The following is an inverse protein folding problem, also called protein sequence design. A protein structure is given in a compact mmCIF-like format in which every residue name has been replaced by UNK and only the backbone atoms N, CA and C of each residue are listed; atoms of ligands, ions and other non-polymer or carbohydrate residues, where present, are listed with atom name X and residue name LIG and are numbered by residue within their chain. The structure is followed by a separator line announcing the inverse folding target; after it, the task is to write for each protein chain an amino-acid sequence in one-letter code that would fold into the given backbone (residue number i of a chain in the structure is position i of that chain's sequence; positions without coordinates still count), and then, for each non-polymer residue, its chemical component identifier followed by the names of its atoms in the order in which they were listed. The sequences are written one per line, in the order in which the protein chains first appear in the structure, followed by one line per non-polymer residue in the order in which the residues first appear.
data_IF_135247786875
#
_entry.id   IF_135247786875
#
_cell.length_a   1.000
_cell.length_b   1.000
_cell.length_c   1.000
_cell.angle_alpha   90.00
_cell.angle_beta   90.00
_cell.angle_gamma   90.00
#
_symmetry.space_group_name_H-M   'P 1'
#
loop_
_entity.id
_entity.type
_entity.pdbx_description
1 polymer ?
#
# COMPACT_ATOMS: atom_id res chain seq x y z
N UNK A 1 5.66 2.78 -22.67
CA UNK A 1 4.45 3.38 -21.78
C UNK A 1 3.17 2.25 -22.16
N UNK A 2 3.30 2.65 -20.50
CA UNK A 2 2.03 1.86 -19.82
C UNK A 2 0.75 1.58 -20.65
N UNK A 3 -0.63 0.56 -20.40
CA UNK A 3 -1.78 0.74 -21.19
C UNK A 3 -2.51 1.00 -19.47
N UNK A 4 -3.65 2.29 -19.46
CA UNK A 4 -4.82 2.09 -18.67
C UNK A 4 -6.12 1.83 -19.18
N UNK A 5 -6.86 1.35 -18.40
CA UNK A 5 -8.51 1.39 -18.64
C UNK A 5 -8.90 1.49 -17.24
N UNK A 6 -9.99 2.22 -17.91
CA UNK A 6 -11.19 2.40 -17.17
C UNK A 6 -12.70 1.95 -17.23
N UNK A 7 -12.84 0.65 -16.22
CA UNK A 7 -13.93 -0.49 -16.11
C UNK A 7 -15.23 0.48 -15.38
N UNK A 8 -16.36 0.01 -16.21
CA UNK A 8 -17.16 -0.24 -14.85
C UNK A 8 -17.49 -0.47 -13.73
N UNK A 9 -17.76 -0.15 -12.45
CA UNK A 9 -18.31 -1.13 -11.86
C UNK A 9 -19.05 -2.20 -11.59
N UNK A 10 -19.71 -2.50 -12.35
CA UNK A 10 -20.33 -3.88 -13.22
C UNK A 10 -19.84 -4.83 -14.23
N UNK A 11 -18.34 -4.56 -14.19
CA UNK A 11 -17.26 -5.29 -14.92
C UNK A 11 -16.69 -6.00 -13.49
N UNK A 12 -16.33 -7.55 -13.60
CA UNK A 12 -15.25 -8.08 -12.44
C UNK A 12 -14.47 -7.64 -12.03
N UNK A 13 -13.30 -7.06 -11.42
CA UNK A 13 -11.99 -6.15 -11.34
C UNK A 13 -11.07 -7.85 -11.69
N UNK A 14 -11.31 -9.16 -11.05
CA UNK A 14 -11.16 -10.22 -11.04
C UNK A 14 -10.42 -11.18 -12.30
N UNK A 15 -12.06 -10.81 -12.89
CA UNK A 15 -11.76 -11.49 -14.63
C UNK A 15 -10.85 -10.40 -15.50
N UNK A 16 -10.97 -9.45 -15.14
CA UNK A 16 -10.41 -8.38 -16.09
C UNK A 16 -8.96 -8.28 -16.11
N UNK A 17 -8.13 -8.43 -14.44
CA UNK A 17 -6.68 -8.75 -14.26
C UNK A 17 -6.41 -10.10 -15.11
N UNK A 18 -7.26 -10.97 -15.06
CA UNK A 18 -6.85 -12.59 -15.63
C UNK A 18 -6.86 -12.61 -17.23
N UNK A 19 -7.98 -11.69 -17.47
CA UNK A 19 -7.18 -11.28 -19.35
C UNK A 19 -6.33 -10.53 -19.67
N UNK A 20 -5.50 -9.83 -18.67
CA UNK A 20 -4.48 -9.29 -19.45
C UNK A 20 -3.38 -9.93 -18.77
N UNK A 21 -3.73 -11.51 -18.17
CA UNK A 21 -2.20 -12.11 -18.00
C UNK A 21 -2.04 -12.83 -19.41
N UNK A 22 -0.86 -13.03 -19.30
CA UNK A 22 -0.23 -13.53 -20.10
C UNK A 22 0.22 -15.14 -19.87
N UNK A 23 -0.22 -16.03 -20.87
CA UNK A 23 0.52 -17.45 -20.13
C UNK A 23 1.09 -18.26 -21.77
N UNK A 24 2.22 -19.10 -21.24
CA UNK A 24 3.29 -20.15 -21.69
C UNK A 24 2.30 -21.41 -21.40
N UNK A 25 1.57 -22.00 -22.09
CA UNK A 25 0.64 -23.68 -21.47
C UNK A 25 0.00 -23.11 -20.45
N UNK A 26 0.43 -23.62 -19.20
CA UNK A 26 0.23 -23.54 -18.33
C UNK A 26 1.22 -22.88 -17.08
N UNK A 27 1.57 -21.81 -17.50
CA UNK A 27 2.80 -21.03 -16.76
C UNK A 27 2.58 -19.89 -17.00
N UNK A 28 2.31 -19.36 -15.28
CA UNK A 28 1.62 -17.71 -15.23
C UNK A 28 2.90 -16.37 -14.12
N UNK A 29 3.89 -17.26 -14.08
CA UNK A 29 4.85 -16.94 -13.78
C UNK A 29 5.37 -15.68 -14.15
N UNK A 30 5.52 -15.24 -15.07
CA UNK A 30 6.32 -14.55 -15.45
C UNK A 30 5.29 -13.02 -15.56
N UNK A 31 3.75 -13.57 -15.20
CA UNK A 31 2.83 -12.11 -14.47
C UNK A 31 3.02 -11.69 -13.09
N UNK A 32 2.89 -10.36 -13.13
CA UNK A 32 2.97 -9.57 -11.84
C UNK A 32 1.78 -8.85 -11.43
N UNK A 33 1.05 -9.32 -10.39
CA UNK A 33 -0.43 -8.64 -10.02
C UNK A 33 -0.08 -7.84 -8.55
N UNK A 34 -0.65 -6.51 -8.57
CA UNK A 34 -0.56 -5.73 -7.00
C UNK A 34 -1.66 -4.97 -7.09
N UNK A 35 -2.12 -5.30 -5.55
CA UNK A 35 -3.55 -4.63 -5.55
C UNK A 35 -3.19 -4.18 -4.31
N UNK A 36 -4.25 -3.10 -3.73
CA UNK A 36 -3.72 -2.60 -2.57
C UNK A 36 -3.90 -3.18 -1.22
N UNK A 37 -4.56 -4.61 -1.18
CA UNK A 37 -4.88 -4.67 -0.02
C UNK A 37 -4.46 -6.71 -0.44
N UNK A 38 -4.39 -7.25 0.48
CA UNK A 38 -4.71 -8.72 0.10
C UNK A 38 -5.31 -9.74 -0.16
N UNK A 39 -6.52 -9.30 -0.36
CA UNK A 39 -7.80 -10.36 -0.32
C UNK A 39 -7.82 -11.01 -1.38
N UNK A 40 -7.98 -9.83 -2.33
CA UNK A 40 -7.90 -10.26 -4.25
C UNK A 40 -6.92 -10.88 -4.59
N UNK A 41 -5.91 -11.40 -4.39
CA UNK A 41 -5.03 -12.65 -4.80
C UNK A 41 -5.58 -13.72 -4.43
N UNK A 42 -6.33 -13.72 -3.26
CA UNK A 42 -7.12 -15.37 -3.13
C UNK A 42 -8.35 -15.72 -4.11
N UNK A 43 -9.01 -14.26 -4.75
CA UNK A 43 -10.04 -14.94 -5.62
C UNK A 43 -9.40 -14.62 -7.03
N UNK A 44 -7.99 -14.07 -7.73
CA UNK A 44 -7.43 -14.60 -8.43
C UNK A 44 -7.14 -15.88 -8.41
N UNK A 45 -6.08 -16.27 -7.51
CA UNK A 45 -6.21 -17.79 -7.68
C UNK A 45 -6.89 -19.04 -7.76
N UNK A 46 -8.14 -18.51 -7.14
CA UNK A 46 -9.29 -19.69 -7.15
C UNK A 46 -10.04 -19.48 -8.21
N UNK A 47 -10.47 -18.72 -9.23
CA UNK A 47 -10.49 -18.01 -10.30
C UNK A 47 -9.87 -18.90 -11.71
N UNK A 48 -8.42 -18.76 -11.61
CA UNK A 48 -7.52 -19.30 -12.29
C UNK A 48 -7.49 -20.67 -11.87
N UNK A 49 -7.70 -21.46 -10.84
CA UNK A 49 -7.91 -22.80 -10.97
C UNK A 49 -9.00 -23.32 -11.18
N UNK A 50 -10.44 -22.88 -11.28
CA UNK A 50 -11.74 -23.27 -11.52
C UNK A 50 -11.65 -23.00 -12.99
N UNK A 51 -11.15 -22.01 -13.71
CA UNK A 51 -10.94 -21.83 -15.46
C UNK A 51 -9.83 -22.87 -15.83
N UNK A 52 -8.81 -23.00 -15.17
CA UNK A 52 -7.68 -24.26 -15.92
C UNK A 52 -8.42 -25.64 -15.31
N UNK A 53 -8.47 -26.26 -14.16
CA UNK A 53 -9.18 -27.46 -14.14
C UNK A 53 -8.27 -28.63 -13.94
N UNK A 54 -6.95 -27.92 -14.35
CA UNK A 54 -5.77 -28.79 -13.88
C UNK A 54 -4.51 -27.55 -13.18
N UNK A 55 -3.26 -28.34 -12.81
CA UNK A 55 -2.18 -28.37 -12.00
C UNK A 55 -2.03 -26.94 -13.20
N UNK A 56 -1.02 -25.63 -12.46
CA UNK A 56 -0.46 -24.46 -13.11
C UNK A 56 0.23 -24.38 -12.42
N UNK A 57 1.31 -23.05 -12.78
CA UNK A 57 2.19 -22.54 -12.41
C UNK A 57 1.48 -20.68 -11.96
N UNK A 58 1.05 -20.41 -11.09
CA UNK A 58 0.49 -19.12 -10.62
C UNK A 58 1.50 -18.11 -10.90
N UNK A 59 0.74 -17.05 -11.11
CA UNK A 59 1.81 -15.54 -11.26
C UNK A 59 1.87 -14.81 -9.71
N UNK A 60 2.85 -13.65 -10.11
CA UNK A 60 3.16 -13.16 -8.40
C UNK A 60 2.06 -12.25 -8.17
N UNK A 61 1.42 -12.87 -6.98
CA UNK A 61 0.44 -11.84 -6.39
C UNK A 61 0.78 -11.10 -5.17
N UNK A 62 1.13 -10.08 -5.37
CA UNK A 62 1.15 -8.99 -4.44
C UNK A 62 -0.20 -7.51 -3.69
N UNK A 63 0.07 -7.50 -2.36
CA UNK A 63 -0.73 -6.30 -2.09
C UNK A 63 0.44 -5.23 -2.11
N UNK A 64 0.05 -4.00 -1.95
CA UNK A 64 0.73 -2.96 -2.63
C UNK A 64 2.08 -2.94 -1.15
N UNK A 65 1.91 -3.06 -0.12
CA UNK A 65 3.10 -3.68 0.75
C UNK A 65 4.11 -4.75 0.56
N UNK A 66 3.18 -5.95 0.25
CA UNK A 66 4.33 -7.00 -0.14
C UNK A 66 4.98 -6.90 -1.52
N UNK A 67 4.53 -6.13 -2.33
CA UNK A 67 5.34 -5.85 -3.21
C UNK A 67 6.72 -4.40 -3.20
N UNK A 68 6.18 -3.60 -2.18
CA UNK A 68 7.21 -2.95 -1.49
C UNK A 68 8.14 -3.71 -1.15
N UNK A 69 7.96 -4.32 -0.28
CA UNK A 69 8.75 -5.13 0.34
C UNK A 69 9.85 -6.56 -0.61
N UNK A 70 9.01 -6.91 -1.65
CA UNK A 70 9.96 -7.24 -2.64
C UNK A 70 10.83 -6.82 -3.56
N UNK A 71 10.51 -5.48 -3.87
CA UNK A 71 11.14 -4.72 -4.43
C UNK A 71 12.58 -4.42 -3.24
N UNK A 72 12.07 -3.66 -2.05
CA UNK A 72 13.10 -3.45 -1.13
C UNK A 72 14.07 -4.90 -0.82
N UNK A 73 14.01 -5.99 -0.69
CA UNK A 73 14.47 -7.55 -0.79
C UNK A 73 15.27 -7.32 -1.66
N UNK A 74 14.52 -8.26 -2.55
CA UNK A 74 15.01 -8.97 -3.54
C UNK A 74 15.49 -8.01 -4.72
N UNK A 75 14.97 -6.78 -5.35
CA UNK A 75 15.64 -5.99 -6.27
C UNK A 75 16.04 -4.95 -6.23
N UNK A 76 16.56 -4.36 -4.72
CA UNK A 76 17.70 -3.26 -4.28
C UNK A 76 18.44 -4.31 -3.48
N UNK A 77 18.27 -5.62 -2.84
CA UNK A 77 19.25 -5.91 -2.30
C UNK A 77 19.76 -5.99 -0.71
N UNK A 78 18.25 -4.60 -0.46
CA UNK A 78 18.60 -4.41 1.23
C UNK A 78 17.74 -4.95 2.22
N UNK A 79 18.64 -5.35 3.14
CA UNK A 79 18.04 -6.38 4.26
C UNK A 79 18.01 -5.87 5.65
N UNK A 80 17.93 -4.34 6.03
CA UNK A 80 17.78 -4.27 7.40
C UNK A 80 16.43 -4.72 8.15
N UNK A 81 16.78 -4.99 9.32
CA UNK A 81 15.09 -5.66 10.12
C UNK A 81 14.21 -4.16 10.42
N UNK A 82 13.20 -4.62 9.80
CA UNK A 82 11.89 -3.77 10.04
C UNK A 82 11.48 -3.96 11.37
N UNK A 83 11.53 -3.08 12.27
CA UNK A 83 10.95 -2.74 13.19
C UNK A 83 9.50 -3.16 13.22
N UNK A 84 8.74 -3.44 14.45
CA UNK A 84 7.53 -3.77 15.33
C UNK A 84 6.71 -2.76 15.29
N UNK A 85 5.82 -2.68 15.55
CA UNK A 85 5.37 -1.17 16.30
C UNK A 85 5.58 -1.07 17.46
N UNK A 86 5.82 -1.93 18.12
CA UNK A 86 6.06 -2.47 19.81
C UNK A 86 7.44 -1.53 20.12
N UNK A 87 8.56 -2.33 19.07
CA UNK A 87 9.95 -1.60 18.89
C UNK A 87 9.95 0.12 18.53
N UNK A 88 9.11 0.16 17.92
CA UNK A 88 9.22 1.57 17.67
C UNK A 88 8.75 2.51 18.65
N UNK A 89 7.65 2.20 19.40
CA UNK A 89 7.05 2.50 20.57
C UNK A 89 8.19 2.89 21.71
N UNK A 90 8.73 2.01 22.05
CA UNK A 90 10.00 1.56 22.52
C UNK A 90 10.77 2.96 22.45
N UNK A 91 11.23 2.82 20.94
CA UNK A 91 12.40 3.72 20.64
C UNK A 91 11.55 5.41 21.17
N UNK A 92 10.56 5.68 20.44
CA UNK A 92 10.07 6.51 20.77
C UNK A 92 9.51 7.27 22.12
N UNK A 93 9.31 6.06 23.42
CA UNK A 93 9.09 6.30 24.42
C UNK A 93 10.80 6.86 25.48
N UNK A 94 11.79 6.13 24.37
CA UNK A 94 13.44 6.91 25.04
C UNK A 94 13.19 8.43 24.73
N UNK A 95 13.26 8.29 23.11
CA UNK A 95 12.72 9.91 22.71
C UNK A 95 12.24 10.61 24.03
N UNK A 96 10.75 10.34 24.24
CA UNK A 96 10.23 11.13 25.21
C UNK A 96 11.02 11.42 26.53
N UNK A 97 11.30 10.40 26.99
CA UNK A 97 11.62 10.18 28.45
C UNK A 97 12.97 11.90 28.44
N UNK A 98 14.01 11.37 27.70
CA UNK A 98 14.74 12.45 27.40
C UNK A 98 14.61 13.78 26.92
N UNK A 99 13.46 14.08 26.33
CA UNK A 99 13.07 15.38 26.34
C UNK A 99 12.52 16.33 27.18
N UNK A 100 13.44 17.26 27.46
CA UNK A 100 13.35 18.19 28.50
C UNK A 100 11.51 19.02 28.81
N UNK A 101 10.73 18.52 27.57
CA UNK A 101 9.26 19.17 26.64
C UNK A 101 8.82 17.57 26.29
N UNK A 102 8.60 17.24 28.15
CA UNK A 102 7.71 15.67 27.59
C UNK A 102 6.02 16.19 27.40
N UNK A 103 5.47 15.07 26.56
CA UNK A 103 3.65 15.29 26.42
C UNK A 103 3.39 14.64 27.79
N UNK A 104 2.59 15.32 27.89
CA UNK A 104 1.42 15.46 29.11
C UNK A 104 2.39 15.70 30.09
N UNK A 105 3.70 15.80 30.02
CA UNK A 105 4.17 16.18 31.64
C UNK A 105 5.05 14.76 32.02
N UNK A 106 4.75 14.52 33.00
CA UNK A 106 5.24 13.05 33.29
C UNK A 106 4.12 11.97 33.18
N UNK A 107 2.67 12.33 33.11
CA UNK A 107 1.70 11.01 33.19
C UNK A 107 2.22 10.05 31.94
N UNK A 108 3.05 10.29 31.52
CA UNK A 108 3.60 9.29 30.46
C UNK A 108 5.10 8.49 30.80
N UNK A 109 5.33 8.87 32.01
CA UNK A 109 7.00 8.12 31.43
C UNK A 109 6.93 6.95 32.15
N UNK A 110 5.92 6.17 32.20
CA UNK A 110 6.19 4.72 32.35
C UNK A 110 5.38 4.27 30.77
N UNK A 111 6.09 2.87 30.35
CA UNK A 111 5.86 2.41 29.04
C UNK A 111 4.40 2.04 28.59
N UNK A 112 3.50 1.16 29.87
CA UNK A 112 2.35 1.26 29.70
C UNK A 112 1.34 2.27 29.82
N UNK A 113 1.72 3.54 30.29
CA UNK A 113 0.76 4.63 29.92
C UNK A 113 1.46 5.34 28.71
N UNK A 114 2.65 4.99 28.27
CA UNK A 114 2.61 5.81 26.95
C UNK A 114 2.22 5.17 25.97
N UNK A 115 2.12 3.76 25.73
CA UNK A 115 1.35 2.60 24.75
C UNK A 115 0.61 2.95 23.70
N UNK A 116 -0.07 3.47 23.77
CA UNK A 116 -1.43 4.08 23.33
C UNK A 116 -1.24 5.23 22.56
N UNK A 117 -0.51 6.52 23.41
CA UNK A 117 0.38 7.44 22.53
C UNK A 117 1.03 7.09 21.70
N UNK A 118 2.07 6.17 21.98
CA UNK A 118 3.28 5.70 21.16
C UNK A 118 2.48 5.03 19.80
N UNK A 119 1.66 4.20 19.55
CA UNK A 119 1.44 3.25 18.73
C UNK A 119 0.62 4.47 17.79
N UNK A 120 -0.41 5.51 18.14
CA UNK A 120 -0.53 6.39 17.52
C UNK A 120 0.51 7.74 16.68
N UNK A 121 1.18 7.66 17.72
CA UNK A 121 2.38 8.97 17.34
C UNK A 121 3.12 7.78 16.33
N UNK A 122 3.50 6.54 16.50
CA UNK A 122 4.22 5.62 14.97
C UNK A 122 3.52 6.12 13.97
N UNK A 123 2.28 5.32 14.28
CA UNK A 123 1.22 5.53 12.88
C UNK A 123 1.41 6.66 12.00
N UNK A 124 1.08 8.05 13.04
CA UNK A 124 1.47 9.29 11.85
C UNK A 124 2.68 9.63 11.93
N UNK A 125 3.66 9.37 12.18
CA UNK A 125 5.25 9.46 11.77
C UNK A 125 5.01 8.64 10.35
N UNK A 126 4.55 7.64 10.24
CA UNK A 126 4.84 6.83 8.85
C UNK A 126 3.75 7.19 8.35
N UNK A 127 3.15 7.82 7.96
CA UNK A 127 2.11 8.45 7.20
C UNK A 127 2.65 10.14 6.71
N UNK A 128 3.11 10.07 7.94
CA UNK A 128 3.29 12.02 7.28
C UNK A 128 5.05 11.24 6.74
N UNK A 129 5.72 10.30 6.67
CA UNK A 129 6.74 10.03 6.09
C UNK A 129 6.65 9.55 4.63
N UNK A 130 5.50 8.71 4.39
CA UNK A 130 5.02 8.81 2.92
C UNK A 130 4.40 9.60 2.60
N UNK A 131 3.44 10.52 2.78
CA UNK A 131 3.54 11.82 2.17
C UNK A 131 4.40 12.27 1.55
N UNK A 132 6.09 12.10 1.85
CA UNK A 132 6.97 12.61 1.34
C UNK A 132 7.00 13.92 0.84
N UNK A 133 6.38 14.68 1.70
CA UNK A 133 6.46 15.99 2.10
C UNK A 133 8.02 17.28 1.96
N UNK A 134 8.13 18.01 1.51
CA UNK A 134 9.47 18.58 1.33
C UNK A 134 9.78 19.16 2.90
N UNK A 135 10.83 19.55 3.27
CA UNK A 135 11.05 19.84 4.64
C UNK A 135 10.53 20.66 5.18
N UNK A 136 10.51 21.80 4.32
CA UNK A 136 9.36 23.10 4.49
C UNK A 136 7.92 23.28 4.97
N UNK A 137 7.34 22.49 3.81
CA UNK A 137 6.35 22.01 4.35
C UNK A 137 5.74 21.06 5.95
N UNK A 138 6.57 20.27 5.48
CA UNK A 138 6.83 19.34 6.68
C UNK A 138 6.59 19.98 8.02
N UNK A 139 7.63 20.84 8.28
CA UNK A 139 7.34 21.99 9.53
C UNK A 139 7.02 22.50 9.52
N UNK A 140 5.94 23.42 8.47
CA UNK A 140 4.72 24.41 8.55
C UNK A 140 3.67 23.08 8.79
N UNK A 141 3.41 22.14 8.44
CA UNK A 141 2.39 21.05 8.47
C UNK A 141 2.31 20.49 10.28
N UNK A 142 3.73 20.42 10.75
CA UNK A 142 3.83 19.82 12.16
C UNK A 142 3.90 21.62 13.14
N UNK A 143 4.04 22.39 12.78
CA UNK A 143 4.15 23.61 13.36
C UNK A 143 2.75 23.85 13.37
N UNK A 144 1.87 23.74 12.56
CA UNK A 144 0.04 23.58 12.45
C UNK A 144 -0.72 23.05 13.59
N UNK A 145 0.58 21.86 13.74
CA UNK A 145 -0.17 21.03 15.13
C UNK A 145 0.72 21.19 16.42
N UNK A 146 -0.10 22.20 17.30
CA UNK A 146 0.09 22.82 18.77
C UNK A 146 -0.33 21.99 20.08
N UNK A 147 0.49 20.59 20.38
CA UNK A 147 -0.43 20.45 21.24
C UNK A 147 0.16 20.50 22.32
N UNK A 148 -0.35 22.21 22.68
CA UNK A 148 -0.06 22.75 23.96
C UNK A 148 1.96 23.26 23.70
N UNK A 149 2.45 23.79 24.66
CA UNK A 149 3.87 24.65 24.63
C UNK A 149 5.12 22.93 24.61
N UNK A 150 4.62 22.53 23.86
CA UNK A 150 5.64 21.18 24.02
C UNK A 150 6.52 21.40 22.45
N UNK A 151 7.46 20.84 22.47
CA UNK A 151 8.39 20.67 20.88
C UNK A 151 7.56 20.06 20.11
N UNK A 152 8.28 20.75 19.31
CA UNK A 152 7.73 20.43 17.66
C UNK A 152 7.44 19.29 17.61
N UNK A 153 6.95 18.78 17.11
CA UNK A 153 6.57 17.31 16.60
C UNK A 153 7.50 16.71 15.16
N UNK A 154 8.34 17.72 14.92
CA UNK A 154 9.44 17.80 13.77
C UNK A 154 10.54 16.97 14.73
N UNK A 155 10.98 17.43 15.65
CA UNK A 155 11.72 17.20 16.69
C UNK A 155 11.91 15.96 16.60
N UNK A 156 10.78 15.56 17.70
CA UNK A 156 10.70 13.79 17.68
C UNK A 156 10.53 12.82 16.19
N UNK A 157 10.26 13.27 15.11
CA UNK A 157 10.28 12.81 13.64
C UNK A 157 11.16 12.61 13.54
N UNK A 158 12.54 13.68 13.08
CA UNK A 158 13.89 13.58 13.20
C UNK A 158 14.81 13.03 13.62
N UNK A 159 14.76 12.81 15.28
CA UNK A 159 15.34 11.80 15.75
C UNK A 159 14.64 10.78 15.83
N UNK A 160 13.60 9.94 15.53
CA UNK A 160 13.07 9.01 15.43
C UNK A 160 13.89 8.32 14.28
N UNK A 161 13.49 9.07 13.63
CA UNK A 161 14.46 8.36 11.83
C UNK A 161 15.75 8.23 11.78
N UNK A 162 16.36 8.90 12.96
CA UNK A 162 18.04 9.10 12.71
C UNK A 162 18.08 7.94 13.59
N UNK A 163 17.71 7.35 14.89
CA UNK A 163 17.52 6.31 15.92
C UNK A 163 17.35 5.37 15.04
N UNK A 164 16.30 5.06 13.98
CA UNK A 164 15.80 4.10 13.23
C UNK A 164 17.24 3.42 12.79
N UNK A 165 18.13 4.77 11.64
CA UNK A 165 18.85 4.54 10.64
C UNK A 165 20.14 3.72 11.72
N UNK A 166 20.26 4.88 12.79
CA UNK A 166 21.50 4.38 13.63
C UNK A 166 21.18 2.57 14.39
N UNK A 167 20.26 2.23 14.15
CA UNK A 167 20.15 1.38 14.91
C UNK A 167 20.67 -0.23 13.46
N UNK A 168 20.52 -0.08 12.25
CA UNK A 168 20.10 -0.65 10.90
C UNK A 168 19.29 -1.33 11.01
N UNK A 169 17.85 -0.17 10.90
CA UNK A 169 16.56 -0.98 11.01
C UNK A 169 15.91 -0.21 9.94
N UNK A 170 14.88 -0.54 9.61
CA UNK A 170 14.11 -0.01 8.61
C UNK A 170 12.55 0.36 9.33
N UNK A 171 11.62 0.92 8.59
CA UNK A 171 10.37 1.08 8.76
C UNK A 171 9.43 0.81 7.71
N UNK A 172 8.08 0.61 7.62
CA UNK A 172 6.95 0.54 6.39
C UNK A 172 7.20 1.87 5.60
N UNK A 173 7.23 3.08 6.04
CA UNK A 173 7.34 4.18 5.35
C UNK A 173 8.82 4.69 4.99
N UNK A 174 10.24 4.28 5.46
CA UNK A 174 11.41 4.31 4.86
C UNK A 174 11.45 3.39 4.07
N UNK A 175 10.73 1.48 3.69
CA UNK A 175 10.84 0.98 2.67
C UNK A 175 9.75 1.73 1.42
N UNK A 176 8.57 2.56 1.15
CA UNK A 176 8.18 2.95 0.20
C UNK A 176 8.91 4.38 -0.02
N UNK A 177 9.43 4.93 0.57
CA UNK A 177 10.54 6.26 0.44
C UNK A 177 11.40 5.83 -0.35
N UNK A 178 12.14 4.53 0.01
CA UNK A 178 13.35 3.85 -0.99
C UNK A 178 12.97 3.43 -2.13
N UNK A 179 12.22 2.82 -2.15
CA UNK A 179 11.34 2.30 -3.14
C UNK A 179 10.69 2.94 -3.97
N UNK A 180 10.13 4.14 -4.01
CA UNK A 180 9.70 5.07 -4.93
C UNK A 180 10.94 6.20 -5.03
N UNK A 181 12.28 6.34 -4.44
CA UNK A 181 13.39 6.75 -5.43
C UNK A 181 14.23 6.14 -5.73
N UNK A 182 14.01 4.67 -6.00
CA UNK A 182 15.08 3.87 -6.63
C UNK A 182 14.60 2.59 -7.49
N UNK A 183 12.97 2.70 -7.60
CA UNK A 183 12.44 1.73 -8.59
C UNK A 183 12.37 2.41 -10.47
N UNK A 184 13.01 1.36 -11.15
CA UNK A 184 13.15 1.20 -12.56
C UNK A 184 12.62 0.15 -13.16
N UNK A 185 12.45 0.01 -14.14
CA UNK A 185 12.07 -1.11 -15.62
C UNK A 185 13.11 -2.25 -14.97
N UNK A 186 14.50 -2.13 -14.54
CA UNK A 186 15.67 -3.56 -14.73
C UNK A 186 14.98 -4.28 -13.38
N UNK A 187 14.01 -3.32 -12.31
CA UNK A 187 13.61 -4.37 -11.24
C UNK A 187 13.00 -5.23 -11.47
N UNK A 188 12.10 -5.57 -12.69
CA UNK A 188 10.94 -6.07 -12.67
C UNK A 188 10.84 -6.46 -14.32
N UNK A 189 12.03 -6.24 -15.06
CA UNK A 189 12.45 -6.87 -16.34
C UNK A 189 12.18 -8.80 -16.23
N UNK A 190 11.78 -9.60 -15.35
CA UNK A 190 11.46 -10.47 -15.13
C UNK A 190 10.13 -11.15 -15.68
N UNK A 191 9.26 -9.79 -15.33
CA UNK A 191 7.54 -9.78 -15.89
C UNK A 191 7.23 -9.87 -17.62
N UNK A 192 7.29 -10.31 -17.57
CA UNK A 192 6.19 -9.96 -18.61
C UNK A 192 4.91 -9.30 -19.04
N UNK A 193 3.83 -9.65 -17.89
CA UNK A 193 2.86 -8.61 -17.93
C UNK A 193 2.40 -8.12 -16.36
N UNK A 194 3.13 -6.94 -15.93
CA UNK A 194 2.51 -6.28 -14.94
C UNK A 194 0.89 -5.73 -14.69
N UNK A 195 0.08 -6.48 -13.94
CA UNK A 195 -1.51 -5.16 -13.51
C UNK A 195 -1.24 -5.15 -12.25
N UNK A 196 -1.44 -3.70 -12.16
CA UNK A 196 -1.74 -2.71 -11.26
C UNK A 196 -3.52 -2.64 -10.78
N UNK A 197 -4.02 -3.01 -9.93
CA UNK A 197 -5.47 -3.05 -9.89
C UNK A 197 -6.04 -2.87 -9.04
N UNK A 198 -7.39 -1.67 -9.11
CA UNK A 198 -8.26 -2.02 -7.60
C UNK A 198 -7.72 -1.03 -7.01
N UNK A 199 -7.01 0.63 -7.15
CA UNK A 199 -6.51 1.61 -6.58
C UNK A 199 -7.40 2.78 -6.59
N UNK A 200 -7.71 3.10 -5.67
CA UNK A 200 -8.66 4.73 -5.85
C UNK A 200 -7.96 5.55 -5.15
N UNK A 201 -6.93 5.59 -4.43
CA UNK A 201 -6.62 7.05 -3.81
C UNK A 201 -4.94 6.18 -3.69
N UNK A 202 -4.08 7.10 -3.80
CA UNK A 202 -2.27 6.82 -3.63
C UNK A 202 -2.18 8.15 -2.89
N UNK A 203 -0.92 7.46 -1.42
CA UNK A 203 -0.05 8.21 -1.11
C UNK A 203 0.80 8.95 -2.13
N UNK A 204 1.34 10.29 -1.70
CA UNK A 204 2.50 10.62 -2.48
C UNK A 204 3.89 9.47 -2.94
N UNK A 205 4.09 8.68 -2.12
CA UNK A 205 5.11 7.75 -2.09
C UNK A 205 4.87 6.23 -3.50
N UNK A 206 3.16 6.11 -3.20
CA UNK A 206 2.96 5.39 -4.13
C UNK A 206 2.65 5.82 -5.27
N UNK A 207 2.19 7.61 -5.52
CA UNK A 207 1.83 7.98 -6.64
C UNK A 207 3.18 8.07 -7.40
N UNK A 208 4.46 8.50 -6.99
CA UNK A 208 6.09 8.58 -7.34
C UNK A 208 6.02 6.73 -7.84
N UNK A 209 5.72 5.91 -7.64
CA UNK A 209 5.56 4.37 -8.17
C UNK A 209 4.90 4.52 -8.99
N UNK A 210 4.16 4.67 -9.30
CA UNK A 210 2.73 4.66 -10.34
C UNK A 210 3.31 5.11 -11.70
N UNK A 211 3.94 6.57 -11.40
CA UNK A 211 4.86 7.54 -12.10
C UNK A 211 5.79 6.38 -13.02
N UNK A 212 6.56 6.00 -12.10
CA UNK A 212 7.46 5.13 -12.56
C UNK A 212 7.17 3.72 -13.68
N UNK A 213 6.18 3.26 -12.82
CA UNK A 213 5.57 1.94 -13.47
C UNK A 213 4.75 2.55 -14.91
N UNK A 214 4.37 3.90 -14.95
CA UNK A 214 3.57 4.44 -16.01
C UNK A 214 4.56 4.22 -17.03
N UNK A 215 5.85 4.31 -17.07
CA UNK A 215 6.65 4.67 -18.15
C UNK A 215 7.15 3.10 -19.29
N UNK A 216 6.61 2.13 -18.22
CA UNK A 216 6.91 1.10 -18.55
C UNK A 216 5.76 -0.05 -19.87
N UNK A 217 6.56 -0.49 -20.82
CA UNK A 217 5.13 -1.20 -21.48
C UNK A 217 4.67 -1.95 -20.99
N UNK A 218 5.29 -3.01 -20.53
CA UNK A 218 4.69 -4.30 -19.45
C UNK A 218 3.21 -4.19 -18.83
N UNK A 219 3.48 -3.10 -18.01
CA UNK A 219 2.48 -2.19 -16.96
C UNK A 219 1.12 -2.60 -18.26
N UNK A 220 0.17 -2.88 -16.94
CA UNK A 220 -1.42 -2.22 -17.36
C UNK A 220 -2.02 -1.90 -15.57
N UNK A 221 -2.40 -0.66 -15.83
CA UNK A 221 -3.75 -0.06 -14.96
C UNK A 221 -5.17 -0.53 -15.34
N UNK A 222 -5.38 -1.20 -13.99
CA UNK A 222 -6.95 -1.06 -14.26
C UNK A 222 -7.31 -0.39 -12.91
N UNK A 223 -8.01 0.56 -13.53
CA UNK A 223 -9.06 1.64 -12.38
C UNK A 223 -10.76 1.38 -12.77
N UNK A 224 -11.33 1.31 -11.60
CA UNK A 224 -12.84 0.87 -11.37
C UNK A 224 -13.39 2.24 -11.62
N UNK A 225 -14.55 2.77 -12.59
CA UNK A 225 -15.15 4.29 -12.35
C UNK A 225 -15.58 4.50 -11.02
N UNK A 226 -15.67 5.36 -10.62
CA UNK A 226 -15.80 6.04 -9.10
C UNK A 226 -15.92 7.87 -9.27
N UNK A 227 -16.22 7.66 -7.76
CA UNK A 227 -16.21 9.12 -7.79
C UNK A 227 -14.32 9.73 -7.13
N UNK A 228 -14.05 10.18 -7.67
CA UNK A 228 -12.69 10.71 -7.32
C UNK A 228 -11.57 10.18 -8.14
N UNK A 229 -11.75 9.37 -9.76
CA UNK A 229 -10.70 8.76 -10.06
C UNK A 229 -10.13 10.00 -10.92
N UNK A 230 -10.94 10.91 -11.94
CA UNK A 230 -10.48 11.67 -12.31
C UNK A 230 -9.48 12.60 -12.18
N UNK A 231 -9.63 12.77 -10.82
CA UNK A 231 -8.46 14.05 -9.88
C UNK A 231 -6.99 12.48 -10.54
N UNK A 232 -7.04 11.40 -9.79
CA UNK A 232 -5.96 10.51 -9.80
C UNK A 232 -5.55 10.30 -11.05
N UNK A 233 -6.37 10.21 -12.42
CA UNK A 233 -6.00 10.17 -13.42
C UNK A 233 -4.92 11.24 -13.85
N UNK A 234 -5.44 12.38 -13.94
CA UNK A 234 -5.15 13.34 -14.03
C UNK A 234 -3.90 13.90 -13.02
N UNK A 235 -3.19 13.46 -12.29
CA UNK A 235 -1.95 13.51 -11.40
C UNK A 235 -0.90 12.14 -11.67
N UNK A 236 -1.72 11.19 -12.66
CA UNK A 236 -0.63 10.40 -12.83
C UNK A 236 -0.27 10.51 -14.18
N UNK A 237 -0.72 11.92 -14.91
CA UNK A 237 -1.21 12.10 -16.06
C UNK A 237 -1.39 11.03 -17.18
N UNK A 238 -2.48 9.98 -16.54
CA UNK A 238 -2.99 8.92 -17.78
C UNK A 238 -4.29 8.98 -18.47
N UNK A 239 -4.24 8.76 -19.73
CA UNK A 239 -5.61 8.62 -20.67
C UNK A 239 -6.16 7.58 -20.52
N UNK A 240 -6.56 6.83 -20.02
CA UNK A 240 -7.30 5.38 -19.84
C UNK A 240 -8.41 5.28 -20.86
N UNK A 241 -8.11 4.15 -21.53
CA UNK A 241 -9.18 3.37 -22.58
C UNK A 241 -10.36 2.90 -21.81
N UNK A 242 -11.16 2.90 -22.55
CA UNK A 242 -12.42 2.64 -21.96
C UNK A 242 -12.58 0.91 -22.00
N UNK A 243 -12.38 0.33 -21.00
CA UNK A 243 -12.78 -0.51 -20.87
C UNK A 243 -13.87 -1.73 -21.40
N UNK A 244 -14.16 -2.91 -21.52
CA UNK A 244 -15.21 -3.41 -21.84
C UNK A 244 -16.85 -3.17 -21.62
N UNK A 245 -17.24 -2.68 -22.49
CA UNK A 245 -18.77 -2.26 -21.61
C UNK A 245 -19.99 -3.63 -21.38
N UNK A 246 -19.70 -4.17 -20.72
CA UNK A 246 -20.90 -4.91 -20.68
C UNK A 246 -22.09 -4.91 -21.27
N UNK A 247 -22.89 -5.13 -22.03
CA UNK A 247 -24.25 -5.00 -22.19
C UNK A 247 -24.92 -5.72 -21.38
N UNK A 248 -26.09 -5.52 -20.64
CA UNK A 248 -27.21 -5.60 -19.78
C UNK A 248 -26.86 -7.17 -19.21
N UNK A 249 -25.15 -7.22 -18.43
CA UNK A 249 -25.82 -8.57 -17.61
C UNK A 249 -26.57 -8.02 -16.15
N UNK A 250 -27.89 -8.90 -17.02
CA UNK A 250 -28.72 -8.88 -15.69
C UNK A 250 -28.32 -10.03 -14.17
N UNK A 251 -27.12 -9.10 -13.36
CA UNK A 251 -27.21 -9.84 -12.68
C UNK A 251 -27.67 -9.06 -11.58
N UNK A 252 -28.72 -10.11 -11.44
CA UNK A 252 -29.72 -10.12 -9.84
C UNK A 252 -28.57 -9.82 -8.92
N UNK A 253 -28.65 -9.05 -7.94
CA UNK A 253 -27.47 -8.59 -7.20
C UNK A 253 -27.30 -9.57 -6.30
N UNK A 254 -26.41 -10.69 -6.60
CA UNK A 254 -26.17 -11.73 -5.93
C UNK A 254 -24.94 -11.10 -5.00
N UNK A 255 -25.64 -10.95 -3.85
CA UNK A 255 -24.72 -10.50 -2.78
C UNK A 255 -24.36 -11.83 -2.21
N UNK A 256 -22.74 -12.37 -2.57
CA UNK A 256 -22.39 -13.25 -2.03
C UNK A 256 -21.25 -12.68 -0.52
N UNK A 257 -21.56 -13.36 0.62
CA UNK A 257 -20.83 -13.36 1.57
C UNK A 257 -20.61 -14.20 1.89
N UNK A 258 -18.99 -13.95 2.14
CA UNK A 258 -17.86 -14.61 2.67
C UNK A 258 -17.21 -14.81 3.98
N UNK A 259 -16.98 -15.94 4.75
CA UNK A 259 -16.76 -15.89 6.02
C UNK A 259 -15.10 -16.12 5.42
N UNK A 260 -14.67 -14.47 6.45
CA UNK A 260 -13.34 -14.83 6.31
C UNK A 260 -12.71 -15.22 7.72
N UNK A 261 -11.60 -16.23 7.42
CA UNK A 261 -10.88 -16.61 8.70
C UNK A 261 -10.19 -16.33 10.02
N UNK A 262 -10.51 -14.15 9.47
CA UNK A 262 -10.11 -13.47 10.78
C UNK A 262 -10.57 -13.38 11.27
N UNK A 263 -10.45 -13.24 12.70
CA UNK A 263 -11.54 -13.10 13.76
C UNK A 263 -11.91 -11.11 13.89
N UNK A 264 -11.29 -10.50 12.99
CA UNK A 264 -11.89 -8.72 13.25
C UNK A 264 -12.68 -8.61 12.39
N UNK A 265 -13.55 -9.31 11.46
CA UNK A 265 -14.89 -9.51 10.53
C UNK A 265 -16.05 -9.93 11.43
N UNK A 266 -15.91 -8.58 12.77
CA UNK A 266 -17.81 -8.84 13.21
C UNK A 266 -18.68 -8.35 11.33
N UNK A 267 -19.23 -9.09 11.52
CA UNK A 267 -20.45 -9.05 11.22
C UNK A 267 -21.91 -8.82 11.59
N UNK A 268 -22.08 -7.67 12.05
CA UNK A 268 -23.65 -7.59 12.65
C UNK A 268 -24.73 -8.57 11.57
N UNK A 269 -25.17 -9.73 12.28
CA UNK A 269 -26.16 -10.38 11.67
C UNK A 269 -27.17 -9.55 12.69
N UNK A 270 -28.13 -8.96 11.66
CA UNK A 270 -29.74 -8.58 11.92
C UNK A 270 -29.96 -9.77 11.73
N UNK A 271 -30.59 -10.29 12.98
CA UNK A 271 -31.60 -10.97 12.89
C UNK A 271 -32.82 -10.54 13.15
N UNK A 272 -33.46 -10.24 12.00
CA UNK A 272 -35.31 -10.20 11.24
C UNK A 272 -36.08 -11.12 12.30
N UNK A 273 -36.42 -10.92 13.11
CA UNK A 273 -37.97 -11.45 13.16
C UNK A 273 -39.10 -11.43 12.22
#
# INVERSE_FOLDING_TARGET
MSRAFNIPPTVDLIEEVIGHLTVDGSDYSRNLVVFPGKRPAHFIRKLLGEKIGHAFVPPRLFSIDNFIDFIYTEQLGLAQRQLQAIDAVAILHEIHRNSPERFGGTSFDDLDAFLPLGLKLFGELEELRMANLPKRKLTEALAAVTIGSVRPISSVYDTFYQKVDALGCTTRAIKYTQVSGALSERHLGEFASIVVAGFFALTEAEKSIFLELKEMDSVVFLFQRGKGLAKHLKELDLTPEQGPENQSVDRTNNIHFYQGPDSHGQVFGLTGK
#
